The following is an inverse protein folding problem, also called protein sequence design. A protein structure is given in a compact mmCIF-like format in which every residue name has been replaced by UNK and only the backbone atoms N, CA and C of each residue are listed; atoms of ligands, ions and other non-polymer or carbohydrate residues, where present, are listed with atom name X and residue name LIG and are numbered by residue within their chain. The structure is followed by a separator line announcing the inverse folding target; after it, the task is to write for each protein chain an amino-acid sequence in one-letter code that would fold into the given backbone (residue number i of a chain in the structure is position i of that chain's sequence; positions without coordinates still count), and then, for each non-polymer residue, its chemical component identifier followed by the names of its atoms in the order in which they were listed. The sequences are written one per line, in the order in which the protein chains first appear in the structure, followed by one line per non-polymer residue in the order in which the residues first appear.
data_IF_966695015460
#
_entry.id   IF_966695015460
#
_cell.length_a   1.000
_cell.length_b   1.000
_cell.length_c   1.000
_cell.angle_alpha   90.00
_cell.angle_beta   90.00
_cell.angle_gamma   90.00
#
_symmetry.space_group_name_H-M   'P 1'
#
loop_
_entity.id
_entity.type
_entity.pdbx_description
1 polymer ?
#
# COMPACT_ATOMS: atom_id res chain seq x y z
N UNK A 1 12.94 60.04 34.28
CA UNK A 1 14.45 59.65 33.42
C UNK A 1 13.57 58.51 32.76
N UNK A 2 13.92 58.81 31.54
CA UNK A 2 13.44 57.58 30.48
C UNK A 2 14.01 56.20 30.16
N UNK A 3 14.08 55.37 30.73
CA UNK A 3 14.79 54.24 29.75
C UNK A 3 14.28 53.52 28.53
N UNK A 4 15.01 53.13 27.95
CA UNK A 4 15.01 52.58 26.43
C UNK A 4 15.06 51.19 25.90
N UNK A 5 13.91 51.23 25.07
CA UNK A 5 13.61 49.99 24.33
C UNK A 5 14.55 49.55 23.77
N UNK A 6 15.39 48.28 24.29
CA UNK A 6 16.14 47.50 23.46
C UNK A 6 15.46 46.74 22.12
N UNK A 7 15.39 47.23 20.97
CA UNK A 7 14.97 46.22 19.66
C UNK A 7 15.87 45.28 19.53
N UNK A 8 15.96 44.09 19.67
CA UNK A 8 16.74 43.05 19.08
C UNK A 8 16.57 42.66 17.90
N UNK A 9 17.68 43.50 16.96
CA UNK A 9 17.28 42.86 15.23
C UNK A 9 18.50 41.51 15.42
N UNK A 10 17.73 40.43 15.00
CA UNK A 10 18.44 39.16 14.26
C UNK A 10 19.43 39.32 12.79
N UNK A 11 20.26 38.26 12.95
CA UNK A 11 20.91 38.49 11.58
C UNK A 11 20.34 37.86 10.53
N UNK A 12 20.14 37.92 8.82
CA UNK A 12 19.25 37.14 7.86
C UNK A 12 20.36 36.16 8.26
N UNK A 13 19.48 34.56 7.90
CA UNK A 13 20.17 33.37 7.68
C UNK A 13 20.88 33.08 6.23
N UNK A 14 22.11 32.54 6.10
CA UNK A 14 22.74 32.60 4.91
C UNK A 14 21.89 31.44 3.81
N UNK A 15 21.73 32.12 2.85
CA UNK A 15 22.22 31.24 1.54
C UNK A 15 21.40 29.87 0.95
N UNK A 16 20.33 30.26 0.84
CA UNK A 16 19.30 28.87 0.05
C UNK A 16 20.57 28.50 -1.57
N UNK A 17 21.65 27.63 -1.10
CA UNK A 17 22.15 27.29 -2.74
C UNK A 17 21.23 26.31 -3.41
N UNK A 18 21.02 27.06 -4.85
CA UNK A 18 20.18 26.84 -5.66
C UNK A 18 21.08 25.68 -6.41
N UNK A 19 20.54 24.39 -6.17
CA UNK A 19 20.63 23.20 -6.73
C UNK A 19 20.46 23.10 -7.86
N UNK A 20 21.68 23.01 -9.37
CA UNK A 20 21.84 23.11 -10.22
C UNK A 20 20.61 21.67 -10.55
N UNK A 21 19.63 22.07 -12.06
CA UNK A 21 19.03 21.47 -12.93
C UNK A 21 19.57 20.22 -13.42
N UNK A 22 20.15 19.22 -12.92
CA UNK A 22 20.38 17.80 -13.79
C UNK A 22 19.74 17.28 -14.39
N UNK A 23 19.34 17.40 -15.43
CA UNK A 23 18.44 16.81 -16.26
C UNK A 23 18.49 14.65 -15.79
N UNK A 24 17.48 14.77 -15.42
CA UNK A 24 17.61 13.42 -15.08
C UNK A 24 17.15 12.29 -16.12
N UNK A 25 18.24 11.84 -16.61
CA UNK A 25 18.29 10.87 -18.02
C UNK A 25 16.77 9.88 -17.67
N UNK A 26 16.05 9.94 -18.43
CA UNK A 26 14.88 8.53 -18.18
C UNK A 26 14.78 7.68 -18.01
N UNK A 27 14.99 6.66 -17.14
CA UNK A 27 14.82 5.51 -17.23
C UNK A 27 13.75 4.42 -18.65
N UNK A 28 14.44 3.79 -19.11
CA UNK A 28 12.92 2.86 -20.06
C UNK A 28 12.07 2.62 -19.43
N UNK A 29 10.70 2.49 -19.74
CA UNK A 29 9.76 1.42 -19.07
C UNK A 29 10.44 -0.12 -19.26
N UNK A 30 10.53 -0.65 -18.09
CA UNK A 30 10.08 -2.84 -18.48
C UNK A 30 9.19 -2.73 -19.39
N UNK A 31 9.40 -3.46 -20.51
CA UNK A 31 8.58 -4.13 -21.35
C UNK A 31 7.97 -4.60 -20.42
N UNK A 32 6.14 -4.89 -20.96
CA UNK A 32 5.40 -5.64 -20.92
C UNK A 32 5.31 -6.82 -20.21
N UNK A 33 6.14 -6.85 -18.89
CA UNK A 33 6.00 -8.14 -18.11
C UNK A 33 4.10 -8.76 -18.07
N UNK A 34 4.06 -9.37 -18.35
CA UNK A 34 2.00 -9.91 -18.52
C UNK A 34 1.70 -9.24 -16.84
N UNK A 35 1.22 -7.98 -16.64
CA UNK A 35 0.53 -7.84 -15.68
C UNK A 35 -0.69 -8.94 -15.47
N UNK A 36 -0.26 -9.79 -14.97
CA UNK A 36 -0.87 -11.47 -14.77
C UNK A 36 -1.82 -10.74 -13.35
N UNK A 37 -2.73 -10.50 -13.82
CA UNK A 37 -3.89 -9.68 -12.91
C UNK A 37 -4.35 -10.86 -11.77
N UNK A 38 -3.56 -9.99 -10.49
CA UNK A 38 -3.42 -10.59 -9.06
C UNK A 38 -4.92 -10.29 -8.50
N UNK A 39 -6.25 -9.96 -9.64
CA UNK A 39 -7.09 -9.55 -8.92
C UNK A 39 -8.28 -10.77 -9.31
N UNK A 40 -8.17 -12.05 -9.98
CA UNK A 40 -9.00 -12.90 -9.77
C UNK A 40 -9.39 -13.72 -8.01
N UNK A 41 -8.11 -13.14 -7.49
CA UNK A 41 -8.80 -14.37 -6.18
C UNK A 41 -9.56 -13.62 -5.34
N UNK A 42 -9.65 -12.16 -5.56
CA UNK A 42 -10.57 -11.50 -4.56
C UNK A 42 -11.99 -11.12 -5.40
N UNK A 43 -12.18 -11.54 -6.63
CA UNK A 43 -13.45 -11.90 -7.44
C UNK A 43 -14.69 -12.11 -6.22
N UNK A 44 -15.56 -11.36 -5.80
CA UNK A 44 -16.88 -11.43 -5.92
C UNK A 44 -16.47 -11.91 -3.72
N UNK A 45 -15.65 -11.20 -3.37
CA UNK A 45 -15.63 -11.45 -1.93
C UNK A 45 -16.23 -10.47 -1.22
N UNK A 46 -17.25 -9.25 -1.67
CA UNK A 46 -17.54 -8.21 -0.94
C UNK A 46 -18.62 -8.07 -2.07
N UNK A 47 -19.87 -7.63 -1.53
CA UNK A 47 -21.00 -7.41 -2.04
C UNK A 47 -20.68 -5.98 -2.66
N UNK A 48 -21.98 -5.82 -3.96
CA UNK A 48 -21.51 -4.46 -4.90
C UNK A 48 -22.58 -3.62 -4.21
N UNK A 49 -21.85 -2.28 -4.01
CA UNK A 49 -22.87 -1.15 -2.94
C UNK A 49 -23.75 -0.61 -4.39
N UNK A 50 -23.54 -1.00 -6.00
CA UNK A 50 -24.16 -0.18 -6.90
C UNK A 50 -25.00 -1.14 -7.10
N UNK A 51 -24.97 -2.80 -7.12
CA UNK A 51 -26.63 -3.66 -7.05
C UNK A 51 -27.46 -3.17 -5.98
N UNK A 52 -27.05 -3.10 -4.29
CA UNK A 52 -27.83 -2.78 -3.48
C UNK A 52 -28.38 -1.17 -3.77
N UNK A 53 -28.62 -0.70 -4.73
CA UNK A 53 -28.49 0.44 -4.96
C UNK A 53 -29.65 0.82 -6.31
N UNK A 54 -29.54 -0.41 -7.10
CA UNK A 54 -30.17 -1.23 -8.14
C UNK A 54 -29.28 -0.12 -9.51
N UNK A 55 -28.19 0.40 -9.51
CA UNK A 55 -27.87 0.78 -10.51
C UNK A 55 -26.33 0.33 -11.00
N UNK A 56 -26.06 -1.02 -10.75
CA UNK A 56 -25.15 -1.61 -11.05
C UNK A 56 -24.76 -1.93 -12.90
N UNK A 57 -24.37 -1.34 -13.32
CA UNK A 57 -24.34 -2.13 -14.80
C UNK A 57 -23.59 -2.86 -15.51
N UNK A 58 -22.79 -3.05 -14.41
CA UNK A 58 -21.78 -4.72 -14.92
C UNK A 58 -22.47 -5.70 -15.02
N UNK A 59 -23.28 -6.08 -14.37
CA UNK A 59 -24.35 -7.19 -14.51
C UNK A 59 -23.27 -8.35 -13.65
N UNK A 60 -23.38 -9.73 -14.65
CA UNK A 60 -22.01 -10.48 -14.16
C UNK A 60 -21.06 -10.73 -14.46
N UNK A 61 -20.08 -9.54 -14.92
CA UNK A 61 -18.97 -9.17 -15.43
C UNK A 61 -18.70 -8.58 -13.64
N UNK A 62 -19.17 -8.09 -12.72
CA UNK A 62 -19.09 -7.17 -11.48
C UNK A 62 -17.84 -7.52 -10.98
N UNK A 63 -16.69 -7.37 -10.39
CA UNK A 63 -15.61 -8.19 -9.54
C UNK A 63 -17.01 -8.27 -8.21
N UNK A 64 -17.76 -7.45 -7.78
CA UNK A 64 -18.41 -7.83 -6.96
C UNK A 64 -19.87 -8.40 -6.31
N UNK A 65 -20.36 -9.40 -5.47
CA UNK A 65 -20.92 -9.92 -5.36
C UNK A 65 -22.64 -9.15 -5.59
N UNK A 66 -23.50 -9.62 -6.67
CA UNK A 66 -24.84 -8.96 -6.57
C UNK A 66 -26.02 -9.71 -5.83
N UNK A 67 -25.20 -10.81 -4.68
CA UNK A 67 -26.22 -11.28 -3.35
C UNK A 67 -25.10 -12.37 -2.70
N UNK A 68 -25.99 -12.40 -2.12
CA UNK A 68 -25.23 -13.72 -1.07
C UNK A 68 -24.76 -14.94 -1.49
N UNK A 69 -25.18 -15.31 -2.42
CA UNK A 69 -25.41 -16.78 -3.42
C UNK A 69 -23.87 -16.60 -4.48
N UNK A 70 -23.36 -15.49 -4.64
CA UNK A 70 -22.09 -14.82 -5.33
C UNK A 70 -21.04 -14.17 -4.26
N UNK A 71 -21.04 -14.39 -2.83
CA UNK A 71 -20.07 -13.73 -2.36
C UNK A 71 -19.23 -15.11 -2.18
N UNK A 72 -18.13 -14.92 -2.16
CA UNK A 72 -17.16 -15.79 -1.76
C UNK A 72 -16.58 -15.62 -0.44
N UNK A 73 -16.27 -16.16 0.39
CA UNK A 73 -15.41 -15.92 1.38
C UNK A 73 -13.80 -15.74 0.99
N UNK A 74 -13.29 -14.43 1.60
CA UNK A 74 -11.92 -13.97 1.51
C UNK A 74 -10.99 -15.19 1.89
N UNK A 75 -10.33 -15.19 0.70
CA UNK A 75 -9.02 -15.88 0.68
C UNK A 75 -8.49 -15.69 1.88
N UNK A 76 -7.49 -17.35 2.43
CA UNK A 76 -6.56 -16.63 3.71
C UNK A 76 -4.99 -16.68 3.12
N UNK A 77 -5.06 -15.33 3.48
CA UNK A 77 -4.28 -14.05 3.64
C UNK A 77 -2.80 -14.51 4.23
N UNK A 78 -3.23 -15.65 5.39
CA UNK A 78 -1.60 -15.68 6.26
C UNK A 78 -0.80 -15.94 5.25
N UNK A 79 0.63 -16.12 5.88
CA UNK A 79 1.68 -16.14 5.39
C UNK A 79 1.85 -16.05 4.12
N UNK A 80 1.31 -14.84 3.41
CA UNK A 80 1.61 -14.25 2.17
C UNK A 80 2.76 -13.24 1.97
N UNK A 81 2.97 -12.78 3.22
CA UNK A 81 4.20 -12.02 3.12
C UNK A 81 5.63 -12.55 4.46
N UNK A 82 6.69 -12.01 3.94
CA UNK A 82 7.55 -12.47 5.28
C UNK A 82 7.74 -11.62 6.49
N UNK A 83 7.48 -11.90 7.47
CA UNK A 83 8.10 -11.44 9.25
C UNK A 83 8.55 -10.01 8.80
N UNK A 84 8.04 -9.29 9.21
CA UNK A 84 9.12 -7.57 8.76
C UNK A 84 9.80 -7.90 10.60
N UNK A 85 9.50 -7.60 11.64
CA UNK A 85 9.84 -8.45 12.66
C UNK A 85 10.85 -9.04 12.74
N UNK A 86 10.61 -10.06 11.99
CA UNK A 86 12.00 -11.71 12.38
C UNK A 86 12.90 -10.87 11.04
N UNK A 87 12.33 -9.96 9.86
CA UNK A 87 13.97 -9.92 9.25
C UNK A 87 14.31 -8.44 9.57
N UNK A 88 14.18 -7.37 11.13
CA UNK A 88 14.79 -6.77 11.25
C UNK A 88 15.19 -6.71 12.26
N UNK A 89 14.83 -7.49 13.27
CA UNK A 89 15.36 -8.18 14.59
C UNK A 89 15.61 -9.78 14.62
N UNK A 90 15.47 -10.02 13.94
CA UNK A 90 15.82 -11.00 13.31
C UNK A 90 14.66 -12.53 14.81
N UNK A 91 14.35 -11.72 15.48
CA UNK A 91 13.10 -12.77 16.42
C UNK A 91 11.94 -12.16 16.42
N UNK A 92 10.81 -12.62 16.25
CA UNK A 92 9.47 -12.70 16.39
C UNK A 92 8.91 -13.02 17.81
N UNK A 93 8.52 -11.99 18.60
CA UNK A 93 7.53 -12.90 19.69
C UNK A 93 6.38 -13.17 19.86
N UNK A 94 6.02 -12.85 18.71
CA UNK A 94 4.39 -13.11 18.26
C UNK A 94 3.33 -14.31 17.91
N UNK A 95 3.21 -15.02 19.07
CA UNK A 95 3.39 -16.34 18.84
C UNK A 95 2.16 -16.98 17.32
N UNK A 96 1.14 -16.01 17.12
CA UNK A 96 -0.01 -15.77 16.31
C UNK A 96 0.41 -14.81 15.48
N UNK A 97 1.69 -14.62 14.95
CA UNK A 97 1.90 -14.16 13.53
C UNK A 97 1.40 -14.80 12.39
N UNK A 98 0.65 -13.85 11.73
CA UNK A 98 -0.08 -13.96 10.82
C UNK A 98 0.77 -13.67 9.00
N UNK A 99 2.28 -13.43 9.64
CA UNK A 99 3.51 -13.33 8.74
C UNK A 99 4.20 -14.71 8.48
N UNK A 100 5.14 -15.06 7.21
CA UNK A 100 6.15 -16.40 7.41
C UNK A 100 7.00 -15.79 8.00
N UNK A 101 7.40 -17.16 9.08
CA UNK A 101 8.65 -16.69 9.68
C UNK A 101 9.86 -17.86 8.74
N UNK A 102 9.44 -18.39 7.96
CA UNK A 102 10.20 -19.23 6.85
C UNK A 102 9.91 -18.96 5.43
N UNK A 103 10.96 -19.23 4.50
CA UNK A 103 10.79 -19.55 3.19
C UNK A 103 9.13 -20.58 2.91
N UNK A 104 9.57 -21.60 3.51
CA UNK A 104 8.43 -23.13 3.91
C UNK A 104 7.03 -22.45 4.51
N UNK A 105 7.10 -21.51 4.93
CA UNK A 105 6.01 -20.71 5.03
C UNK A 105 5.18 -19.50 4.44
N UNK A 106 6.39 -19.61 3.51
CA UNK A 106 5.55 -18.19 2.72
C UNK A 106 4.85 -18.70 1.59
N UNK A 107 3.27 -18.91 1.80
CA UNK A 107 2.39 -19.09 0.80
C UNK A 107 2.97 -18.01 -0.01
N UNK A 108 2.51 -18.35 -1.83
CA UNK A 108 2.73 -17.54 -2.94
C UNK A 108 1.28 -17.29 -3.00
N UNK A 109 0.44 -16.34 -3.13
CA UNK A 109 -0.68 -16.02 -3.31
C UNK A 109 -1.18 -16.59 -4.97
N UNK A 110 -1.39 -17.64 -4.82
CA UNK A 110 -2.09 -18.56 -5.65
C UNK A 110 -3.06 -17.76 -6.34
#
# INVERSE_FOLDING_TARGET
SIFAVQGGAHPPSPLAAARPFVRRRRRPAPMASSKQSRNGQFSKTKMCRFELLGMCTKGSTCPFAHGFGELKPLPDLRCTKLCRDLLQFGECINKQCQYAHRREELRSAA
#
